data_IF_853087497949
#
_entry.id   IF_853087497949
#
_cell.length_a   1.000
_cell.length_b   1.000
_cell.length_c   1.000
_cell.angle_alpha   90.00
_cell.angle_beta   90.00
_cell.angle_gamma   90.00
#
_symmetry.space_group_name_H-M   'P 1'
#
loop_
_entity.id
_entity.type
_entity.pdbx_description
1 polymer ?
#
# COMPACT_ATOMS: atom_id res chain seq x y z
N UNK A 1 10.01 1.91 23.66
CA UNK A 1 9.51 1.61 22.08
C UNK A 1 7.92 0.88 22.02
N UNK A 2 7.12 0.95 20.74
CA UNK A 2 5.76 0.58 20.84
C UNK A 2 5.76 -0.56 19.77
N UNK A 3 5.14 -1.04 19.81
CA UNK A 3 4.39 -2.28 19.30
C UNK A 3 4.36 -1.89 17.27
N UNK A 4 4.74 -3.08 16.79
CA UNK A 4 4.80 -2.62 15.19
C UNK A 4 3.88 -3.41 14.85
N UNK A 5 3.28 -3.20 13.43
CA UNK A 5 2.64 -4.31 13.03
C UNK A 5 2.55 -4.56 11.74
N UNK A 6 1.97 -5.93 10.84
CA UNK A 6 2.19 -6.44 9.67
C UNK A 6 0.44 -7.36 9.31
N UNK A 7 0.16 -6.93 8.23
CA UNK A 7 -1.09 -7.59 7.96
C UNK A 7 -0.60 -9.02 7.15
N UNK A 8 -1.36 -10.16 7.37
CA UNK A 8 -0.99 -11.30 7.33
C UNK A 8 -1.94 -12.13 6.67
N UNK A 9 -2.11 -13.20 5.80
CA UNK A 9 -3.22 -13.59 5.20
C UNK A 9 -1.85 -15.44 5.52
N UNK A 10 -2.61 -16.40 6.37
CA UNK A 10 -2.10 -17.58 6.95
C UNK A 10 -2.39 -18.27 6.03
N UNK A 11 -3.85 -18.56 5.48
CA UNK A 11 -4.26 -19.46 4.44
C UNK A 11 -3.43 -19.79 3.39
N UNK A 12 -2.24 -18.44 2.57
CA UNK A 12 -1.57 -18.02 1.68
C UNK A 12 -0.26 -18.14 1.51
N UNK A 13 -0.20 -17.92 3.15
CA UNK A 13 1.20 -17.29 3.35
C UNK A 13 1.78 -16.22 3.02
N UNK A 14 1.38 -14.79 3.01
CA UNK A 14 1.07 -14.00 2.51
C UNK A 14 1.15 -12.76 3.35
N UNK A 15 2.03 -11.51 2.82
CA UNK A 15 1.91 -10.24 3.99
C UNK A 15 2.07 -9.35 3.36
N UNK A 16 1.30 -7.93 3.87
CA UNK A 16 2.11 -6.92 3.57
C UNK A 16 1.96 -5.90 4.38
N UNK A 17 3.37 -5.10 4.34
CA UNK A 17 3.86 -4.21 4.87
C UNK A 17 3.42 -2.70 4.99
N UNK A 18 3.02 -2.29 5.66
CA UNK A 18 2.66 -0.84 6.04
C UNK A 18 2.98 0.29 5.44
N UNK A 19 4.98 0.38 5.75
CA UNK A 19 5.44 1.35 5.15
C UNK A 19 5.49 1.37 3.47
N UNK A 20 5.51 0.11 2.72
CA UNK A 20 5.11 0.01 1.51
C UNK A 20 3.91 1.23 0.85
N UNK A 21 2.83 1.28 1.82
CA UNK A 21 1.47 1.95 1.32
C UNK A 21 1.34 3.36 2.04
N UNK A 22 2.71 3.99 2.35
CA UNK A 22 3.08 5.39 2.82
C UNK A 22 2.75 5.38 4.88
N UNK A 23 2.26 4.38 4.99
CA UNK A 23 1.77 4.22 6.81
C UNK A 23 2.75 3.85 7.32
N UNK A 24 2.78 4.51 8.86
CA UNK A 24 3.37 4.22 9.77
C UNK A 24 3.39 2.40 10.44
N UNK A 25 3.72 1.82 11.00
CA UNK A 25 3.38 0.34 11.59
C UNK A 25 3.25 0.31 12.66
N UNK A 26 3.08 1.47 13.85
CA UNK A 26 2.68 1.38 15.05
C UNK A 26 0.73 1.62 14.56
N UNK A 27 -0.20 0.69 15.31
CA UNK A 27 -1.96 0.35 15.60
C UNK A 27 -2.49 1.72 14.80
N UNK A 28 -1.87 2.69 15.95
CA UNK A 28 -2.62 4.00 14.84
C UNK A 28 -2.08 4.53 13.64
N UNK A 29 -1.31 4.88 13.50
CA UNK A 29 -0.39 4.99 12.19
C UNK A 29 -1.44 4.57 10.78
N UNK A 30 -1.12 3.58 10.77
CA UNK A 30 -2.01 2.95 9.43
C UNK A 30 -3.54 2.43 9.68
N UNK A 31 -3.57 2.38 10.89
CA UNK A 31 -5.73 2.51 11.59
C UNK A 31 -6.24 3.62 10.82
N UNK A 32 -5.62 4.75 10.51
CA UNK A 32 -5.77 6.41 10.59
C UNK A 32 -5.45 6.43 8.96
N UNK A 33 -4.84 5.75 8.25
CA UNK A 33 -4.34 5.15 6.91
C UNK A 33 -4.99 6.44 5.94
N UNK A 34 -4.18 7.41 4.99
CA UNK A 34 -4.40 8.22 4.29
C UNK A 34 -3.87 7.66 2.82
N UNK A 35 -4.96 7.12 1.76
CA UNK A 35 -4.78 6.92 0.67
C UNK A 35 -3.41 5.16 0.65
N UNK A 36 -3.40 4.54 1.32
CA UNK A 36 -2.56 3.54 1.46
C UNK A 36 -3.13 1.99 1.87
N UNK A 37 -2.31 1.85 3.45
CA UNK A 37 -2.75 0.56 3.87
C UNK A 37 -4.30 -0.15 4.04
N UNK A 38 -5.15 1.28 4.03
CA UNK A 38 -7.03 0.50 4.40
C UNK A 38 -7.21 0.25 2.69
N UNK A 39 -7.01 1.18 1.90
CA UNK A 39 -7.10 0.83 0.69
C UNK A 39 -7.20 -0.47 0.20
N UNK A 40 -5.67 -0.79 0.18
CA UNK A 40 -4.78 -2.12 0.21
C UNK A 40 -6.12 -3.47 0.82
N UNK A 41 -5.39 -2.98 1.84
CA UNK A 41 -6.67 -4.13 3.00
C UNK A 41 -7.82 -4.31 2.65
N UNK A 42 -8.75 -3.39 1.94
CA UNK A 42 -10.06 -3.32 1.41
C UNK A 42 -10.11 -3.99 0.77
N UNK A 43 -9.07 -3.66 -0.75
CA UNK A 43 -9.49 -4.60 -2.08
C UNK A 43 -9.00 -5.76 -1.67
N UNK A 44 -7.79 -6.97 -0.76
CA UNK A 44 -8.01 -7.53 -0.72
C UNK A 44 -9.17 -8.49 0.14
N UNK A 45 -9.68 -8.10 0.78
CA UNK A 45 -10.52 -8.72 1.69
C UNK A 45 -12.32 -8.70 1.03
N UNK A 46 -11.59 -7.62 -0.09
CA UNK A 46 -13.33 -7.29 -0.44
C UNK A 46 -14.58 -8.78 -1.26
N UNK A 47 -15.48 -9.02 -0.45
CA UNK A 47 -16.21 -10.54 -1.33
C UNK A 47 -17.28 -9.54 -2.27
N UNK A 48 -17.02 -8.99 -3.24
CA UNK A 48 -18.06 -8.61 -4.19
C UNK A 48 -18.83 -9.28 -5.23
N UNK A 49 -18.74 -10.36 -5.09
CA UNK A 49 -19.61 -11.21 -5.88
C UNK A 49 -19.62 -11.57 -7.05
N UNK A 50 -20.10 -11.12 -8.11
CA UNK A 50 -20.00 -10.98 -9.64
C UNK A 50 -19.02 -9.68 -10.49
N UNK A 51 -18.68 -10.13 -11.12
CA UNK A 51 -17.86 -8.63 -12.38
C UNK A 51 -18.33 -7.34 -12.90
N UNK A 52 -19.78 -7.51 -12.31
CA UNK A 52 -20.19 -6.05 -12.49
C UNK A 52 -20.39 -5.01 -11.17
N UNK A 53 -20.13 -5.80 -9.92
CA UNK A 53 -20.46 -5.13 -8.65
C UNK A 53 -19.68 -3.41 -8.30
N UNK A 54 -18.50 -3.58 -9.14
CA UNK A 54 -17.28 -2.40 -8.81
C UNK A 54 -16.83 -1.72 -9.66
N UNK A 55 -17.96 -0.87 -10.77
CA UNK A 55 -17.94 -0.22 -11.86
C UNK A 55 -16.71 0.78 -12.10
N UNK A 56 -16.23 0.94 -11.01
CA UNK A 56 -14.86 1.74 -10.87
C UNK A 56 -13.42 1.04 -11.06
N UNK A 57 -13.44 -0.38 -10.69
CA UNK A 57 -12.51 -1.18 -10.35
C UNK A 57 -12.88 -2.11 -11.39
N UNK A 58 -11.95 -2.22 -12.42
CA UNK A 58 -11.76 -3.27 -13.44
C UNK A 58 -10.79 -4.29 -13.38
N UNK A 59 -10.37 -4.87 -12.31
CA UNK A 59 -9.63 -5.94 -11.98
C UNK A 59 -10.31 -6.73 -10.88
N UNK A 60 -10.79 -7.96 -11.28
CA UNK A 60 -11.25 -9.15 -10.45
C UNK A 60 -9.84 -10.54 -10.63
N UNK A 61 -9.73 -11.26 -9.80
CA UNK A 61 -9.22 -12.38 -9.65
C UNK A 61 -9.69 -13.30 -10.48
N UNK A 62 -9.46 -13.75 -11.28
CA UNK A 62 -7.82 -14.03 -12.11
C UNK A 62 -8.11 -14.33 -13.60
N UNK A 63 -6.79 -14.14 -14.40
CA UNK A 63 -6.18 -15.17 -14.81
C UNK A 63 -4.77 -15.05 -14.53
N UNK A 64 -4.02 -13.90 -14.32
CA UNK A 64 -2.35 -13.61 -14.20
C UNK A 64 -2.12 -12.69 -13.01
N UNK A 65 -2.93 -12.42 -12.05
CA UNK A 65 -2.74 -11.55 -10.74
C UNK A 65 -3.79 -10.50 -10.39
N UNK A 66 -4.72 -10.80 -10.53
CA UNK A 66 -5.74 -9.54 -9.69
C UNK A 66 -5.65 -9.63 -8.43
N UNK A 67 -5.60 -8.51 -7.67
CA UNK A 67 -5.84 -8.30 -5.75
C UNK A 67 -7.17 -8.04 -5.55
N UNK A 68 -7.92 -8.05 -6.13
CA UNK A 68 -9.05 -7.73 -5.63
C UNK A 68 -10.26 -9.25 -4.98
N UNK A 69 -10.58 -8.96 -3.88
CA UNK A 69 -10.44 -9.99 -3.30
C UNK A 69 -9.94 -11.01 -2.99
N UNK A 70 -8.96 -10.96 -3.48
CA UNK A 70 -7.31 -12.26 -3.50
C UNK A 70 -7.45 -12.66 -2.04
N UNK A 71 -7.97 -12.20 -0.82
CA UNK A 71 -7.93 -12.45 0.77
C UNK A 71 -8.99 -12.96 0.98
N UNK A 72 -10.46 -12.79 0.22
CA UNK A 72 -11.61 -12.91 0.75
C UNK A 72 -11.69 -14.34 0.78
N UNK A 73 -12.41 -14.56 2.37
CA UNK A 73 -12.92 -15.96 3.04
C UNK A 73 -11.31 -16.63 3.97
N UNK A 74 -9.97 -15.95 3.39
CA UNK A 74 -9.08 -16.74 4.24
C UNK A 74 -8.70 -16.18 5.59
N UNK A 75 -7.72 -16.84 6.30
CA UNK A 75 -7.66 -16.23 7.87
C UNK A 75 -6.61 -15.54 7.46
N UNK A 76 -7.23 -13.94 8.06
CA UNK A 76 -6.26 -13.11 7.90
C UNK A 76 -6.41 -12.30 9.31
N UNK A 77 -5.18 -11.75 9.76
CA UNK A 77 -4.54 -11.15 11.12
C UNK A 77 -3.80 -10.34 10.48
N UNK A 78 -3.80 -9.34 11.81
CA UNK A 78 -3.05 -8.17 11.69
C UNK A 78 -1.90 -8.56 13.03
N UNK A 79 -1.27 -9.04 12.87
CA UNK A 79 0.17 -9.74 13.55
C UNK A 79 1.20 -8.43 14.33
N UNK A 80 1.48 -8.39 15.42
CA UNK A 80 1.90 -7.12 16.43
C UNK A 80 3.42 -7.94 16.48
N UNK A 81 4.80 -7.44 16.71
CA UNK A 81 5.52 -8.04 17.40
C UNK A 81 5.80 -8.49 18.19
N UNK A 82 5.08 -7.77 18.98
CA UNK A 82 4.78 -8.60 20.67
C UNK A 82 4.12 -9.30 20.55
N UNK A 83 3.26 -10.11 19.62
CA UNK A 83 2.65 -11.17 19.65
C UNK A 83 2.77 -12.66 20.23
N UNK A 84 2.21 -13.52 21.16
CA UNK A 84 2.79 -14.94 21.63
C UNK A 84 3.34 -15.78 20.33
N UNK A 85 3.98 -16.66 20.65
CA UNK A 85 5.20 -17.29 19.43
C UNK A 85 5.84 -16.81 18.28
N UNK A 86 6.35 -17.39 17.73
CA UNK A 86 7.47 -17.36 16.48
C UNK A 86 7.23 -16.59 15.10
N UNK A 87 5.82 -16.20 15.11
CA UNK A 87 5.06 -15.84 13.82
C UNK A 87 5.97 -15.05 12.95
N UNK A 88 6.18 -13.77 14.31
CA UNK A 88 6.97 -12.68 13.61
C UNK A 88 8.03 -12.66 13.09
N UNK A 89 8.78 -13.64 14.00
CA UNK A 89 10.05 -13.86 13.53
C UNK A 89 10.40 -14.94 12.17
N UNK A 90 9.04 -15.52 11.97
CA UNK A 90 9.31 -16.85 10.84
C UNK A 90 9.00 -15.65 9.93
N UNK A 91 7.94 -14.66 9.62
CA UNK A 91 7.83 -14.06 8.47
C UNK A 91 8.89 -13.25 8.04
N UNK A 92 9.65 -12.73 8.82
CA UNK A 92 10.65 -11.75 8.90
C UNK A 92 12.07 -12.17 8.52
N UNK A 93 11.87 -13.91 8.33
CA UNK A 93 13.02 -14.88 8.40
C UNK A 93 13.88 -14.69 6.57
N UNK A 94 15.00 -14.62 6.08
CA UNK A 94 15.41 -14.75 4.98
C UNK A 94 14.78 -15.77 3.94
N UNK A 95 14.88 -17.14 4.69
CA UNK A 95 14.64 -18.02 3.97
C UNK A 95 13.13 -18.54 4.41
N UNK A 96 12.00 -17.19 4.65
CA UNK A 96 10.79 -17.70 4.91
C UNK A 96 10.02 -18.19 3.68
N UNK A 97 8.91 -19.06 3.78
CA UNK A 97 8.13 -19.52 2.99
C UNK A 97 6.82 -18.17 2.84
N UNK A 98 6.78 -17.16 3.72
CA UNK A 98 5.96 -16.05 3.28
C UNK A 98 6.47 -15.18 2.55
N UNK A 99 4.88 -15.12 1.60
CA UNK A 99 5.45 -13.94 0.42
C UNK A 99 4.99 -12.73 0.72
N UNK A 100 5.50 -11.92 0.53
CA UNK A 100 5.44 -10.16 0.71
C UNK A 100 4.97 -9.67 -0.80
N UNK A 101 3.63 -9.42 -0.79
CA UNK A 101 2.68 -8.98 -2.20
C UNK A 101 2.58 -7.19 -1.56
N UNK A 102 3.38 -6.83 -0.59
CA UNK A 102 2.96 -4.83 -0.90
C UNK A 102 3.00 -4.65 -1.97
N UNK A 103 4.34 -4.40 -2.48
CA UNK A 103 4.30 -3.95 -4.24
C UNK A 103 3.48 -4.61 -5.13
N UNK A 104 3.20 -5.55 -6.16
CA UNK A 104 2.08 -5.32 -6.44
C UNK A 104 0.45 -5.19 -5.88
N UNK A 105 0.67 -5.30 -4.60
CA UNK A 105 -0.77 -5.14 -4.17
C UNK A 105 -0.77 -3.42 -4.45
N UNK A 106 0.20 -2.50 -3.66
CA UNK A 106 0.22 -1.16 -3.90
C UNK A 106 0.42 -0.69 -5.66
N UNK A 107 0.98 -1.19 -6.38
CA UNK A 107 0.47 -1.10 -8.20
C UNK A 107 -1.00 -1.27 -8.28
N UNK A 108 -1.29 -2.51 -7.83
CA UNK A 108 -2.90 -3.00 -8.46
C UNK A 108 -3.98 -1.59 -7.95
N UNK A 109 -3.77 -1.17 -6.54
CA UNK A 109 -5.16 0.00 -6.50
C UNK A 109 -4.53 1.28 -7.28
N UNK A 110 -3.43 1.17 -8.39
CA UNK A 110 -3.56 2.55 -9.19
C UNK A 110 -4.16 2.24 -10.69
N UNK A 111 -3.61 0.78 -10.92
CA UNK A 111 -3.85 0.30 -12.41
C UNK A 111 -5.17 0.00 -12.57
N UNK A 112 -5.84 -0.38 -11.35
CA UNK A 112 -7.58 -0.88 -11.58
C UNK A 112 -8.35 0.04 -10.72
N UNK A 113 -8.06 1.56 -10.68
CA UNK A 113 -8.54 2.63 -9.74
C UNK A 113 -8.67 3.57 -10.46
N UNK A 114 -9.28 4.43 -11.41
CA UNK A 114 -8.99 5.31 -11.87
C UNK A 114 -8.91 6.65 -11.59
N UNK A 115 -10.38 7.14 -10.32
CA UNK A 115 -10.29 7.65 -9.57
C UNK A 115 -8.72 7.92 -8.43
N UNK A 116 -8.63 6.52 -7.67
CA UNK A 116 -7.34 6.40 -6.82
C UNK A 116 -6.25 7.01 -7.41
N UNK A 117 -6.24 6.36 -8.88
CA UNK A 117 -5.12 7.07 -9.18
C UNK A 117 -4.70 8.52 -10.20
N UNK A 118 -5.89 9.32 -10.27
CA UNK A 118 -6.05 10.35 -9.87
C UNK A 118 -6.25 11.55 -9.15
N UNK A 119 -6.46 10.83 -8.07
CA UNK A 119 -6.08 11.34 -6.64
C UNK A 119 -4.71 11.60 -6.25
N UNK A 120 -4.09 10.30 -6.35
CA UNK A 120 -2.42 9.92 -6.17
C UNK A 120 -1.96 11.19 -6.75
N UNK A 121 -2.18 11.18 -8.21
CA UNK A 121 -0.95 12.17 -9.33
C UNK A 121 -2.05 13.97 -8.84
N UNK A 122 -2.88 13.83 -8.08
CA UNK A 122 -3.21 15.36 -7.78
C UNK A 122 -2.06 15.57 -6.64
N UNK A 123 -2.23 14.40 -5.75
CA UNK A 123 -1.84 14.97 -4.45
C UNK A 123 0.19 15.13 -4.76
N UNK A 124 0.48 14.07 -5.50
CA UNK A 124 1.46 14.25 -6.02
C UNK A 124 2.25 15.69 -6.50
N UNK A 125 1.93 16.28 -7.04
CA UNK A 125 1.35 17.47 -7.96
C UNK A 125 1.78 18.81 -7.04
N UNK A 126 0.84 18.42 -5.60
CA UNK A 126 0.58 19.61 -4.50
C UNK A 126 1.57 19.36 -3.37
N UNK A 127 2.04 18.26 -3.17
CA UNK A 127 2.90 18.26 -2.07
C UNK A 127 4.19 17.70 -2.29
N UNK A 128 5.23 18.28 -1.37
CA UNK A 128 6.56 17.85 -1.73
C UNK A 128 6.98 16.07 -0.74
N UNK A 129 7.69 15.33 -2.04
CA UNK A 129 7.99 14.09 -1.35
C UNK A 129 8.78 13.41 -0.45
N UNK A 130 9.44 14.67 0.11
CA UNK A 130 10.80 14.08 1.07
C UNK A 130 10.41 13.25 2.19
N UNK A 131 9.22 12.85 2.28
CA UNK A 131 8.96 12.13 3.49
C UNK A 131 8.41 10.48 2.82
N UNK A 132 8.61 10.37 1.47
CA UNK A 132 7.87 9.03 1.52
C UNK A 132 9.31 7.65 1.50
N UNK A 133 8.49 6.88 1.55
CA UNK A 133 9.14 5.25 2.10
C UNK A 133 9.79 4.53 0.95
N UNK A 134 11.02 4.08 1.28
CA UNK A 134 11.61 2.88 0.08
C UNK A 134 10.41 2.81 -1.01
N UNK A 135 9.82 1.71 -0.57
CA UNK A 135 8.63 0.76 -1.53
C UNK A 135 7.80 1.73 -2.25
N UNK A 136 7.48 2.82 -1.56
CA UNK A 136 6.24 3.81 -2.06
C UNK A 136 7.16 4.55 -2.77
N UNK A 137 8.12 4.85 -2.83
CA UNK A 137 9.31 5.92 -3.73
C UNK A 137 8.98 5.53 -4.76
N UNK A 138 9.39 4.04 -4.72
CA UNK A 138 10.00 3.16 -6.40
C UNK A 138 8.50 3.24 -6.95
N UNK A 139 7.64 2.69 -6.64
CA UNK A 139 5.98 2.27 -7.04
C UNK A 139 5.75 3.81 -7.29
N UNK A 140 5.41 4.60 -6.63
CA UNK A 140 5.03 6.01 -7.16
C UNK A 140 5.63 6.58 -8.02
N UNK A 141 7.20 6.46 -8.47
CA UNK A 141 8.40 6.70 -9.43
C UNK A 141 8.05 6.32 -10.70
N UNK A 142 7.68 4.92 -10.69
CA UNK A 142 7.05 4.15 -11.67
C UNK A 142 5.75 4.53 -12.33
N UNK A 143 4.77 4.29 -11.65
CA UNK A 143 3.28 4.78 -12.33
C UNK A 143 3.49 6.48 -12.02
N UNK A 144 4.02 7.19 -11.71
CA UNK A 144 3.55 8.56 -11.35
C UNK A 144 4.67 9.66 -12.10
N UNK A 145 5.94 9.38 -12.96
CA UNK A 145 7.36 9.89 -12.99
C UNK A 145 7.19 10.91 -13.23
N UNK A 146 6.01 12.06 -14.20
CA UNK A 146 6.01 13.10 -14.23
C UNK A 146 5.43 13.98 -13.11
N UNK A 147 4.09 13.78 -12.12
CA UNK A 147 3.94 14.14 -10.70
C UNK A 147 5.18 14.31 -9.70
N UNK A 148 5.38 12.69 -9.72
CA UNK A 148 7.10 12.60 -8.76
C UNK A 148 8.18 13.99 -9.25
N UNK A 149 8.53 13.90 -10.56
CA UNK A 149 8.85 15.01 -11.00
C UNK A 149 8.68 16.91 -10.67
N UNK A 150 7.15 16.96 -11.04
CA UNK A 150 6.69 18.59 -10.49
C UNK A 150 6.53 18.25 -9.40
N UNK A 151 6.42 17.40 -8.47
CA UNK A 151 6.38 17.69 -7.09
C UNK A 151 7.98 17.73 -6.22
N UNK A 152 9.32 17.74 -6.90
CA UNK A 152 10.15 18.00 -6.64
C UNK A 152 10.55 19.03 -6.65
N UNK A 153 10.38 19.67 -8.48
CA UNK A 153 10.21 20.87 -8.94
C UNK A 153 9.70 21.97 -7.96
N UNK A 154 8.57 22.04 -7.43
CA UNK A 154 7.93 22.73 -7.00
C UNK A 154 8.78 23.25 -5.58
N UNK A 155 9.71 22.28 -4.92
CA UNK A 155 10.19 22.16 -3.47
C UNK A 155 11.30 22.80 -3.84
N UNK A 156 12.05 22.92 -4.84
CA UNK A 156 13.04 23.28 -5.39
C UNK A 156 12.93 25.12 -5.95
N UNK A 157 11.57 25.18 -6.68
CA UNK A 157 11.24 26.42 -6.92
C UNK A 157 10.99 27.62 -5.45
N UNK A 158 10.30 26.59 -3.99
CA UNK A 158 10.05 27.38 -3.17
C UNK A 158 11.11 27.86 -2.63
N UNK A 159 12.43 26.99 -2.65
CA UNK A 159 13.62 26.67 -1.87
C UNK A 159 14.02 28.48 -2.77
N UNK A 160 14.77 28.51 -4.21
CA UNK A 160 15.20 29.13 -4.72
C UNK A 160 14.45 30.60 -4.22
N UNK A 161 13.40 30.93 -4.20
CA UNK A 161 12.31 31.75 -4.33
C UNK A 161 12.08 32.25 -3.09
N UNK A 162 12.24 31.60 -2.27
CA UNK A 162 12.35 32.24 -0.90
C UNK A 162 10.46 31.96 -0.19
N UNK A 163 10.06 31.68 -0.98
CA UNK A 163 8.28 31.53 -1.06
C UNK A 163 7.76 30.53 0.48
N UNK A 164 6.88 31.13 1.40
CA UNK A 164 6.76 30.67 2.59
C UNK A 164 5.52 29.75 2.49
N UNK A 165 5.33 29.06 3.12
CA UNK A 165 3.71 28.08 2.86
C UNK A 165 2.38 28.84 3.52
#
# INVERSE_FOLDING_TARGET
MGQYFITINKTKKEYIDTYTFGDGAKFLEFMSSDMGMKEATMMLLTNAGNETMIKDFDGQGTDEVLYMGHWSGDAVEVLGDYADGDLWDEIQDENSKWKNISIPVYKALFQHNSWFAEKMDERLRKHPHTYLYSDQKKVLTELFPEAMLEGKLRVQFKKEFNIKE
#
